data_IF_394333681792
#
_entry.id   IF_394333681792
#
_cell.length_a   1.000
_cell.length_b   1.000
_cell.length_c   1.000
_cell.angle_alpha   90.00
_cell.angle_beta   90.00
_cell.angle_gamma   90.00
#
_symmetry.space_group_name_H-M   'P 1'
#
loop_
_entity.id
_entity.type
_entity.pdbx_description
1 polymer ?
#
# COMPACT_ATOMS: atom_id res chain seq x y z
N UNK A 1 -27.20 -15.42 45.39
CA UNK A 1 -26.28 -15.89 45.92
C UNK A 1 -24.98 -16.71 45.01
N UNK A 2 -25.50 -17.48 44.03
CA UNK A 2 -24.23 -17.96 42.96
C UNK A 2 -23.28 -16.78 41.93
N UNK A 3 -24.13 -15.91 41.93
CA UNK A 3 -23.72 -14.91 40.99
C UNK A 3 -22.37 -14.46 41.97
N UNK A 4 -22.83 -14.05 43.33
CA UNK A 4 -21.52 -13.29 44.68
C UNK A 4 -20.36 -13.82 44.77
N UNK A 5 -20.80 -15.80 44.24
CA UNK A 5 -19.54 -16.84 45.18
C UNK A 5 -18.64 -17.35 43.51
N UNK A 6 -19.17 -16.17 42.33
CA UNK A 6 -18.37 -16.41 41.16
C UNK A 6 -17.33 -15.62 41.02
N UNK A 7 -18.16 -14.07 41.67
CA UNK A 7 -17.31 -12.62 41.64
C UNK A 7 -15.95 -13.37 42.63
N UNK A 8 -16.27 -13.45 43.59
CA UNK A 8 -15.69 -13.42 44.50
C UNK A 8 -14.43 -14.88 44.18
N UNK A 9 -14.95 -15.80 43.62
CA UNK A 9 -13.37 -16.77 43.03
C UNK A 9 -13.03 -15.99 41.88
N UNK A 10 -13.74 -15.28 40.96
CA UNK A 10 -12.73 -14.71 40.21
C UNK A 10 -11.42 -13.63 40.41
N UNK A 11 -12.02 -13.17 41.59
CA UNK A 11 -11.38 -12.03 42.28
C UNK A 11 -9.96 -12.85 43.36
N UNK A 12 -10.05 -14.33 43.74
CA UNK A 12 -9.01 -14.83 44.14
C UNK A 12 -7.75 -15.03 43.95
N UNK A 13 -6.88 -14.67 45.06
CA UNK A 13 -5.60 -15.06 44.82
C UNK A 13 -4.97 -16.77 44.55
N UNK A 14 -6.38 -18.02 44.21
CA UNK A 14 -6.31 -18.93 43.91
C UNK A 14 -6.14 -18.78 42.26
N UNK A 15 -6.70 -18.02 41.91
CA UNK A 15 -6.25 -17.68 40.07
C UNK A 15 -5.86 -16.86 39.97
N UNK A 16 -5.23 -15.78 40.59
CA UNK A 16 -3.85 -14.98 40.08
C UNK A 16 -2.86 -15.35 38.90
N UNK A 17 -2.73 -14.68 38.47
CA UNK A 17 -2.02 -14.93 37.22
C UNK A 17 -0.30 -14.46 37.94
N UNK A 18 0.17 -16.20 38.12
CA UNK A 18 1.64 -16.04 38.49
C UNK A 18 2.48 -16.14 37.24
N UNK A 19 2.14 -16.73 36.35
CA UNK A 19 2.94 -17.20 35.60
C UNK A 19 2.99 -16.61 33.90
N UNK A 20 3.51 -15.59 33.21
CA UNK A 20 3.45 -14.97 32.25
C UNK A 20 4.24 -15.62 30.81
N UNK A 21 3.61 -16.33 30.25
CA UNK A 21 4.55 -16.44 28.85
C UNK A 21 4.09 -15.66 27.56
N UNK A 22 4.86 -14.64 26.87
CA UNK A 22 4.81 -14.11 26.18
C UNK A 22 5.46 -14.72 24.66
N UNK A 23 4.78 -15.09 23.55
CA UNK A 23 5.34 -15.33 22.16
C UNK A 23 4.90 -14.21 21.41
N UNK A 24 5.84 -14.23 20.04
CA UNK A 24 5.52 -13.76 19.17
C UNK A 24 6.16 -12.26 18.54
N UNK A 25 7.14 -11.76 19.74
CA UNK A 25 8.14 -10.52 19.87
C UNK A 25 9.21 -10.82 19.15
N UNK A 26 10.20 -9.81 18.76
CA UNK A 26 11.13 -9.78 18.57
C UNK A 26 11.37 -8.47 17.80
N UNK A 27 12.97 -8.26 17.76
CA UNK A 27 13.10 -7.09 17.53
C UNK A 27 13.79 -6.30 18.96
N UNK A 28 14.10 -4.91 18.70
CA UNK A 28 14.57 -4.16 19.52
C UNK A 28 13.80 -4.28 21.00
N UNK A 29 12.43 -3.40 20.44
CA UNK A 29 11.40 -3.44 21.32
C UNK A 29 10.72 -4.91 21.75
N UNK A 30 11.18 -5.86 21.67
CA UNK A 30 10.34 -7.02 22.62
C UNK A 30 10.94 -6.77 23.55
N UNK A 31 11.91 -6.90 24.72
CA UNK A 31 12.06 -6.48 25.94
C UNK A 31 11.04 -6.14 26.75
N UNK A 32 10.65 -4.54 26.29
CA UNK A 32 10.15 -3.61 26.34
C UNK A 32 8.36 -4.24 26.26
N UNK A 33 8.07 -4.62 24.99
CA UNK A 33 6.87 -5.42 24.76
C UNK A 33 6.36 -6.71 25.70
N UNK A 34 7.59 -7.27 26.09
CA UNK A 34 7.24 -8.51 27.18
C UNK A 34 6.89 -7.93 28.49
N UNK A 35 7.79 -7.11 29.21
CA UNK A 35 7.43 -6.33 30.45
C UNK A 35 6.17 -5.68 30.77
N UNK A 36 5.80 -5.12 29.60
CA UNK A 36 4.60 -4.36 29.65
C UNK A 36 3.36 -4.94 29.83
N UNK A 37 3.51 -5.88 28.82
CA UNK A 37 2.55 -6.98 28.40
C UNK A 37 2.42 -7.78 29.90
N UNK A 38 3.20 -8.37 30.88
CA UNK A 38 3.67 -8.98 32.17
C UNK A 38 3.04 -8.65 33.23
N UNK A 39 3.74 -6.74 33.24
CA UNK A 39 3.13 -5.94 34.26
C UNK A 39 1.63 -5.43 34.10
N UNK A 40 0.94 -5.88 33.00
CA UNK A 40 -0.60 -5.81 32.38
C UNK A 40 -1.58 -7.03 32.87
N UNK A 41 -0.71 -7.85 32.88
CA UNK A 41 -0.95 -9.28 33.31
C UNK A 41 -1.02 -9.55 35.13
N UNK A 42 -0.06 -9.47 35.44
CA UNK A 42 0.12 -9.74 36.46
C UNK A 42 -1.08 -8.68 37.66
N UNK A 43 -2.01 -7.72 36.99
CA UNK A 43 -3.26 -7.26 37.39
C UNK A 43 -4.40 -7.97 37.21
N UNK A 44 -4.26 -8.97 36.52
CA UNK A 44 -4.83 -9.43 36.22
C UNK A 44 -5.63 -11.52 36.90
N UNK A 45 -6.24 -12.01 36.44
CA UNK A 45 -6.40 -13.38 36.77
C UNK A 45 -6.91 -14.02 35.89
N UNK A 46 -6.61 -15.00 35.79
CA UNK A 46 -7.45 -16.39 34.66
C UNK A 46 -8.54 -16.13 34.47
N UNK A 47 -9.08 -15.48 35.61
CA UNK A 47 -10.53 -15.94 35.38
C UNK A 47 -11.59 -14.70 34.92
N UNK A 48 -10.22 -13.37 35.11
CA UNK A 48 -10.57 -12.24 34.47
C UNK A 48 -9.64 -11.30 33.64
N UNK A 49 -9.51 -12.14 32.67
CA UNK A 49 -8.68 -11.25 31.71
C UNK A 49 -9.03 -10.22 30.84
N UNK A 50 -8.53 -9.29 31.01
CA UNK A 50 -8.93 -7.93 30.29
C UNK A 50 -8.29 -7.65 29.26
N UNK A 51 -8.46 -8.58 27.55
CA UNK A 51 -7.65 -8.08 26.42
C UNK A 51 -7.69 -6.38 25.99
N UNK A 52 -8.52 -5.87 26.32
CA UNK A 52 -8.45 -4.31 26.90
C UNK A 52 -7.48 -4.09 26.99
N UNK A 53 -7.09 -3.91 28.01
CA UNK A 53 -6.11 -3.29 28.59
C UNK A 53 -4.35 -4.14 28.38
N UNK A 54 -4.69 -5.27 27.80
CA UNK A 54 -3.41 -5.87 27.43
C UNK A 54 -2.63 -5.21 26.28
N UNK A 55 -3.62 -4.77 25.34
CA UNK A 55 -3.79 -4.13 24.05
C UNK A 55 -3.53 -2.52 24.41
N UNK A 56 -4.58 -2.11 25.38
CA UNK A 56 -3.52 -0.54 25.68
C UNK A 56 -2.60 -0.28 25.88
N UNK A 57 -1.93 -1.42 26.98
CA UNK A 57 -0.51 -1.51 27.29
C UNK A 57 0.79 -1.26 26.23
N UNK A 58 0.23 -2.29 25.21
CA UNK A 58 1.48 -2.31 23.57
C UNK A 58 0.87 -1.74 22.56
N UNK A 59 -0.49 -0.07 23.17
CA UNK A 59 -0.41 0.33 21.97
C UNK A 59 0.44 1.39 21.43
N UNK A 60 1.67 1.84 22.45
CA UNK A 60 3.25 2.54 22.30
C UNK A 60 3.53 2.08 20.99
N UNK A 61 3.52 0.68 20.89
CA UNK A 61 4.39 -0.10 19.92
C UNK A 61 3.96 -0.51 18.40
N UNK A 62 3.89 0.65 17.24
CA UNK A 62 3.45 0.34 16.14
C UNK A 62 3.32 -1.12 15.70
N UNK A 63 4.58 -1.63 15.85
CA UNK A 63 4.81 -3.14 15.46
C UNK A 63 4.23 -4.23 15.86
N UNK A 64 3.34 -3.97 17.07
CA UNK A 64 2.06 -5.22 17.37
C UNK A 64 0.82 -4.58 16.46
N UNK A 65 0.44 -5.82 15.88
CA UNK A 65 -1.10 -5.77 15.76
C UNK A 65 -1.89 -5.96 15.87
N UNK A 66 -1.65 -7.11 16.84
CA UNK A 66 -2.80 -8.00 18.10
C UNK A 66 -1.98 -8.46 19.03
N UNK A 67 -3.03 -8.71 20.24
CA UNK A 67 -2.74 -9.79 21.44
C UNK A 67 -3.59 -10.49 21.19
N UNK A 68 -3.42 -11.69 21.28
CA UNK A 68 -4.25 -12.97 21.62
C UNK A 68 -3.76 -13.47 22.76
N UNK A 69 -4.38 -13.93 23.77
CA UNK A 69 -4.68 -14.36 25.10
C UNK A 69 -5.46 -15.77 25.30
N UNK A 70 -4.39 -16.40 26.54
CA UNK A 70 -5.43 -17.65 26.49
C UNK A 70 -4.93 -17.76 27.95
N UNK A 71 -5.85 -18.28 28.60
CA UNK A 71 -5.64 -18.55 29.80
C UNK A 71 -5.27 -19.82 30.45
N UNK A 72 -4.28 -20.44 30.93
CA UNK A 72 -3.93 -21.75 31.22
C UNK A 72 -3.83 -22.06 32.76
N UNK A 73 -5.51 -22.27 33.32
CA UNK A 73 -5.57 -22.23 34.45
C UNK A 73 -4.80 -23.54 35.07
N UNK A 74 -4.42 -23.16 36.57
CA UNK A 74 -4.96 -22.14 37.84
C UNK A 74 -4.17 -20.76 37.60
N UNK A 75 -2.99 -20.86 37.00
CA UNK A 75 -1.82 -19.56 37.23
C UNK A 75 -1.08 -19.35 36.18
N UNK A 76 -1.87 -19.57 35.20
CA UNK A 76 -0.66 -19.57 33.79
C UNK A 76 -1.39 -18.67 32.53
N UNK A 77 -0.62 -17.37 32.23
CA UNK A 77 -1.71 -16.84 31.18
C UNK A 77 -0.21 -17.04 29.77
N UNK A 78 -0.90 -17.14 28.69
CA UNK A 78 -0.04 -16.99 27.67
C UNK A 78 -0.69 -15.99 26.54
N UNK A 79 0.59 -15.58 26.73
CA UNK A 79 0.26 -14.28 25.68
C UNK A 79 0.96 -14.43 24.06
N UNK A 80 0.18 -14.78 22.93
CA UNK A 80 1.00 -14.46 21.78
C UNK A 80 0.41 -12.91 20.97
N UNK A 81 1.65 -12.59 20.71
CA UNK A 81 1.62 -11.24 20.04
C UNK A 81 1.65 -11.40 18.37
N UNK A 82 1.02 -10.82 17.98
CA UNK A 82 0.85 -10.81 16.44
C UNK A 82 1.70 -9.43 16.22
N UNK A 83 3.14 -9.83 15.58
CA UNK A 83 3.79 -8.52 14.71
C UNK A 83 2.76 -8.01 13.29
N UNK A 84 3.00 -7.14 13.32
CA UNK A 84 2.85 -6.30 11.96
C UNK A 84 3.70 -6.34 11.34
N UNK A 85 3.03 -6.92 9.98
CA UNK A 85 3.95 -7.17 8.75
C UNK A 85 4.60 -5.79 7.80
N UNK A 86 5.80 -5.77 7.55
CA UNK A 86 6.32 -4.80 7.26
C UNK A 86 6.06 -5.30 5.56
N UNK A 87 5.53 -4.43 4.18
CA UNK A 87 5.09 -4.33 3.28
C UNK A 87 6.40 -3.76 2.12
N UNK A 88 6.41 -2.52 2.76
CA UNK A 88 7.49 -1.54 1.63
C UNK A 88 7.55 -0.52 2.72
N UNK A 89 8.79 0.24 2.07
CA UNK A 89 9.04 1.83 2.69
C UNK A 89 8.95 2.75 1.97
N UNK A 90 8.29 3.91 2.53
CA UNK A 90 7.94 4.99 2.04
C UNK A 90 9.05 6.40 3.07
N UNK A 91 8.90 7.40 1.91
CA UNK A 91 10.14 8.60 2.27
C UNK A 91 9.58 9.54 2.90
N UNK A 92 10.09 9.48 4.28
CA UNK A 92 9.34 10.59 5.25
C UNK A 92 10.25 11.03 5.82
N UNK A 93 10.05 12.85 5.54
CA UNK A 93 10.76 14.03 5.83
C UNK A 93 12.20 13.49 5.24
N UNK A 94 12.61 12.81 4.64
CA UNK A 94 13.79 12.36 3.37
C UNK A 94 14.15 11.15 4.02
N UNK A 95 13.99 10.09 4.93
CA UNK A 95 13.96 9.03 5.29
C UNK A 95 13.08 7.91 4.81
N UNK A 96 13.63 6.98 4.66
CA UNK A 96 12.73 5.29 4.38
C UNK A 96 12.17 4.85 5.65
N UNK A 97 11.35 4.69 5.72
CA UNK A 97 10.38 4.49 6.81
C UNK A 97 9.43 3.22 6.51
N UNK A 98 9.64 2.16 7.17
CA UNK A 98 8.87 1.15 6.94
C UNK A 98 7.01 1.08 7.25
N UNK A 99 6.48 0.15 6.45
CA UNK A 99 4.89 0.85 6.62
C UNK A 99 4.17 -0.29 6.30
N UNK A 100 3.36 -0.81 7.11
CA UNK A 100 2.24 -2.01 6.92
C UNK A 100 1.26 -1.93 6.19
N UNK A 101 0.52 -3.06 5.95
CA UNK A 101 -0.60 -3.08 5.16
C UNK A 101 -2.03 -1.99 5.29
N UNK A 102 -1.84 -2.22 6.65
CA UNK A 102 -3.14 -0.86 7.30
C UNK A 102 -2.65 0.36 7.32
N UNK A 103 -1.44 0.94 6.74
CA UNK A 103 -0.48 2.24 6.42
C UNK A 103 -0.08 2.60 7.87
N UNK A 104 -0.23 1.63 8.80
CA UNK A 104 0.98 2.28 10.33
C UNK A 104 2.73 2.36 9.89
N UNK A 105 3.01 3.60 10.37
CA UNK A 105 4.58 3.69 10.25
C UNK A 105 5.24 3.00 11.05
N UNK A 106 6.07 1.74 11.06
CA UNK A 106 6.93 1.40 11.62
C UNK A 106 8.11 1.92 12.19
N UNK A 107 8.39 1.93 13.24
CA UNK A 107 9.51 1.81 13.77
C UNK A 107 10.62 0.88 13.62
N UNK A 108 12.07 1.35 12.80
CA UNK A 108 13.01 0.63 12.75
C UNK A 108 13.15 -1.02 12.43
N UNK A 109 13.14 -1.13 11.09
CA UNK A 109 13.00 -2.68 10.66
C UNK A 109 14.65 -3.53 11.07
N UNK A 110 14.66 -3.89 12.02
CA UNK A 110 15.77 -4.98 11.96
C UNK A 110 16.64 -5.21 10.95
N UNK A 111 17.78 -4.95 11.09
CA UNK A 111 18.76 -4.90 9.68
C UNK A 111 18.33 -6.51 9.36
N UNK A 112 17.90 -6.41 7.99
CA UNK A 112 17.74 -7.52 7.33
C UNK A 112 16.47 -8.10 6.52
N UNK A 113 15.62 -6.98 6.50
CA UNK A 113 14.23 -7.04 5.77
C UNK A 113 14.94 -6.01 4.59
N UNK A 114 14.44 -7.02 3.09
CA UNK A 114 14.31 -6.52 2.00
C UNK A 114 13.04 -5.78 1.24
N UNK A 115 12.62 -4.44 1.44
CA UNK A 115 11.15 -4.32 0.74
C UNK A 115 11.31 -3.10 -0.27
N UNK A 116 10.30 -3.07 -0.73
CA UNK A 116 10.16 -2.02 -2.07
C UNK A 116 9.87 -1.10 -1.40
N UNK A 117 10.30 0.11 -2.63
CA UNK A 117 9.96 1.72 -2.03
C UNK A 117 9.02 1.98 -2.31
N UNK A 118 7.87 2.46 -1.92
CA UNK A 118 7.07 3.47 -2.22
C UNK A 118 6.79 4.63 -3.24
N UNK A 119 6.59 3.98 -4.01
CA UNK A 119 7.23 5.80 -4.96
C UNK A 119 5.96 6.47 -5.40
N UNK A 120 5.99 7.51 -4.53
CA UNK A 120 4.83 8.99 -3.91
C UNK A 120 5.05 10.11 -4.90
N UNK A 121 4.04 10.60 -5.16
CA UNK A 121 4.44 12.05 -6.34
C UNK A 121 4.54 13.11 -5.16
N UNK A 122 4.17 12.73 -4.28
CA UNK A 122 4.05 14.07 -3.01
C UNK A 122 4.95 13.32 -1.83
N UNK A 123 5.29 14.42 -0.61
CA UNK A 123 5.88 13.81 0.30
C UNK A 123 4.92 13.62 1.10
N UNK A 124 4.87 12.52 2.35
CA UNK A 124 4.32 12.01 2.79
C UNK A 124 4.50 12.46 4.29
N UNK A 125 3.75 13.15 4.61
CA UNK A 125 3.88 13.96 6.18
C UNK A 125 4.15 12.85 7.09
N UNK A 126 5.14 13.28 8.19
CA UNK A 126 5.31 12.51 9.66
C UNK A 126 4.47 12.58 10.15
N UNK A 127 4.06 10.80 10.72
CA UNK A 127 2.73 10.73 11.55
C UNK A 127 3.00 8.81 11.70
N UNK A 128 2.12 8.58 12.57
CA UNK A 128 1.58 7.27 13.07
C UNK A 128 1.07 6.30 11.95
N UNK A 129 0.55 7.15 11.31
CA UNK A 129 -0.05 6.12 9.68
C UNK A 129 -0.12 7.12 8.40
N UNK A 130 0.33 6.57 7.32
CA UNK A 130 0.05 6.87 5.73
C UNK A 130 -1.52 6.79 5.67
N UNK A 131 -2.36 7.91 5.30
CA UNK A 131 -3.21 8.04 4.60
C UNK A 131 -3.59 8.31 3.35
N UNK A 132 -2.27 8.56 1.98
CA UNK A 132 -2.44 9.07 0.89
C UNK A 132 -2.79 7.88 0.37
N UNK A 133 -3.77 8.20 -0.69
CA UNK A 133 -4.65 7.03 -1.15
C UNK A 133 -3.62 6.13 -2.22
N UNK A 134 -2.15 7.31 -2.84
CA UNK A 134 -1.48 6.57 -3.88
C UNK A 134 -0.65 5.28 -3.09
N UNK A 135 -0.40 5.92 -1.54
CA UNK A 135 0.26 4.70 -1.02
C UNK A 135 -0.39 3.36 -0.51
N UNK A 136 -1.73 3.75 0.33
CA UNK A 136 -2.62 2.97 0.23
C UNK A 136 -3.07 2.00 -0.77
N UNK A 137 -3.36 2.42 -1.83
CA UNK A 137 -3.05 1.72 -3.45
C UNK A 137 -2.00 0.89 -3.48
N UNK A 138 -1.07 1.12 -3.57
CA UNK A 138 0.59 0.40 -3.81
C UNK A 138 0.59 -0.60 -2.40
N UNK A 139 0.52 -0.29 -1.33
CA UNK A 139 0.13 -1.42 -0.16
C UNK A 139 -0.58 -2.35 -0.39
N UNK A 140 -2.07 -1.88 -1.15
CA UNK A 140 -3.26 -3.09 -0.92
C UNK A 140 -2.50 -3.84 -2.07
N UNK A 141 -1.26 -2.94 -3.20
CA UNK A 141 -1.27 -4.46 -4.39
C UNK A 141 0.28 -5.09 -3.97
N UNK A 142 1.11 -4.54 -2.92
CA UNK A 142 2.02 -5.60 -2.03
C UNK A 142 1.49 -6.36 -1.07
N UNK A 143 0.10 -6.42 -0.56
CA UNK A 143 -1.00 -7.09 0.21
C UNK A 143 -0.86 -8.24 -0.17
N UNK A 144 -1.51 -7.79 -1.42
CA UNK A 144 -2.50 -9.29 -2.57
C UNK A 144 -0.98 -10.09 -2.97
N UNK A 145 -0.29 -9.39 -2.87
CA UNK A 145 1.25 -10.35 -3.39
C UNK A 145 1.78 -11.58 -2.50
N UNK A 146 2.31 -12.73 -3.31
CA UNK A 146 2.88 -13.47 -2.49
C UNK A 146 4.26 -12.90 -1.47
N UNK A 147 4.46 -13.91 -0.17
CA UNK A 147 5.22 -13.10 0.65
C UNK A 147 6.81 -13.46 0.36
N UNK A 148 6.89 -14.60 -0.67
CA UNK A 148 8.32 -14.72 -1.34
C UNK A 148 8.43 -13.37 -2.59
N UNK A 149 7.49 -12.96 -3.26
CA UNK A 149 7.72 -11.88 -4.28
C UNK A 149 7.94 -10.62 -3.78
N UNK A 150 7.71 -10.00 -2.67
CA UNK A 150 7.81 -8.88 -1.78
C UNK A 150 9.88 -8.52 -1.71
N UNK A 151 10.33 -9.40 -1.22
CA UNK A 151 12.08 -9.14 -1.66
C UNK A 151 12.83 -9.28 -2.91
N UNK A 152 12.24 -9.78 -3.73
CA UNK A 152 12.15 -9.32 -5.56
C UNK A 152 11.84 -8.15 -5.85
N UNK A 153 11.23 -7.10 -4.96
CA UNK A 153 10.36 -5.88 -5.81
C UNK A 153 10.89 -5.00 -5.55
N UNK A 154 12.01 -3.95 -6.18
CA UNK A 154 12.97 -2.75 -5.96
C UNK A 154 11.43 -1.53 -5.50
N UNK A 155 10.20 -1.40 -6.26
CA UNK A 155 9.35 -0.53 -6.06
C UNK A 155 8.31 -1.01 -6.29
N UNK A 156 7.31 -0.07 -5.81
CA UNK A 156 5.43 -0.28 -5.88
C UNK A 156 4.58 0.88 -5.87
N UNK A 157 4.30 1.44 -6.86
CA UNK A 157 3.62 2.92 -7.31
C UNK A 157 2.32 2.88 -7.68
N UNK A 158 2.06 4.31 -8.10
CA UNK A 158 1.13 4.37 -9.42
C UNK A 158 1.79 5.16 -10.60
N UNK A 159 1.51 4.91 -11.87
CA UNK A 159 2.35 5.90 -12.70
C UNK A 159 0.59 6.54 -13.46
N UNK A 160 0.54 7.43 -14.09
CA UNK A 160 -0.26 8.19 -14.61
C UNK A 160 -0.31 7.36 -16.11
N UNK A 161 -0.04 6.70 -16.98
CA UNK A 161 0.00 5.77 -18.21
C UNK A 161 -0.03 4.61 -17.89
N UNK A 162 0.29 3.68 -16.53
CA UNK A 162 -0.34 2.56 -16.58
C UNK A 162 -0.94 1.81 -15.39
N UNK A 163 -1.35 3.24 -14.41
CA UNK A 163 -1.98 3.41 -12.88
C UNK A 163 -1.02 2.15 -12.05
N UNK A 164 -1.42 1.11 -11.63
CA UNK A 164 0.01 0.75 -10.77
C UNK A 164 0.88 -0.50 -10.97
N UNK A 165 2.07 -0.10 -10.47
CA UNK A 165 2.83 -0.73 -10.72
C UNK A 165 3.93 -1.06 -10.52
N UNK A 166 4.84 -2.23 -10.25
CA UNK A 166 5.84 -2.56 -9.65
C UNK A 166 7.19 -2.90 -10.35
N UNK A 167 7.96 -2.67 -9.65
CA UNK A 167 9.65 -3.59 -10.65
C UNK A 167 9.82 -4.09 -9.93
N UNK A 168 10.20 -5.26 -10.45
CA UNK A 168 11.51 -6.33 -10.04
C UNK A 168 12.62 -6.22 -9.94
N UNK A 169 13.65 -6.21 -8.83
CA UNK A 169 14.91 -6.12 -8.78
C UNK A 169 15.43 -7.31 -10.26
N UNK A 170 16.58 -6.42 -11.05
CA UNK A 170 17.21 -7.31 -11.69
C UNK A 170 15.92 -7.96 -12.86
N UNK A 171 14.56 -7.22 -12.74
CA UNK A 171 13.28 -8.01 -13.89
C UNK A 171 12.65 -6.88 -14.45
N UNK A 172 11.80 -7.52 -15.08
CA UNK A 172 10.44 -6.74 -15.63
C UNK A 172 10.03 -5.52 -15.04
N UNK A 173 9.58 -4.86 -15.80
CA UNK A 173 8.57 -3.67 -14.51
C UNK A 173 6.79 -4.25 -15.15
N UNK A 174 6.13 -4.37 -14.04
CA UNK A 174 5.00 -5.17 -13.93
C UNK A 174 3.77 -3.90 -13.75
N UNK A 175 2.76 -3.75 -14.75
CA UNK A 175 2.09 -3.44 -15.16
C UNK A 175 0.50 -3.95 -14.34
N UNK A 176 -0.41 -3.12 -13.72
CA UNK A 176 -1.48 -3.63 -13.31
C UNK A 176 -2.36 -2.98 -13.33
N UNK A 177 -2.85 -1.76 -14.09
CA UNK A 177 -3.54 -0.95 -14.01
C UNK A 177 -4.25 -0.37 -12.89
N UNK A 178 -5.28 -0.91 -12.92
CA UNK A 178 -6.24 -0.52 -11.78
C UNK A 178 -6.39 -1.13 -10.49
N UNK A 179 -6.37 -1.17 -9.51
CA UNK A 179 -6.86 -1.69 -7.80
C UNK A 179 -7.33 -3.09 -7.92
N UNK A 180 -8.02 -3.08 -9.14
CA UNK A 180 -9.12 -4.51 -9.09
C UNK A 180 -8.48 -5.87 -9.23
N UNK A 181 -9.44 -6.87 -9.13
CA UNK A 181 -8.86 -8.45 -9.01
C UNK A 181 -7.35 -8.58 -8.88
N UNK A 182 -6.64 -7.96 -7.61
CA UNK A 182 -5.11 -8.08 -7.80
C UNK A 182 -4.64 -9.25 -7.34
N UNK A 183 -5.28 -9.86 -6.59
CA UNK A 183 -4.84 -11.63 -6.45
C UNK A 183 -4.93 -12.49 -8.04
N UNK A 184 -5.56 -12.07 -9.12
CA UNK A 184 -5.80 -12.65 -10.06
C UNK A 184 -4.67 -12.38 -11.34
N UNK A 185 -4.63 -11.21 -10.62
CA UNK A 185 -3.30 -10.02 -11.49
C UNK A 185 -1.90 -10.57 -10.87
N UNK A 186 -1.63 -11.18 -9.69
CA UNK A 186 -0.52 -11.87 -9.43
C UNK A 186 -0.40 -13.24 -9.59
N UNK A 187 -1.33 -14.02 -9.81
CA UNK A 187 -1.32 -15.13 -10.27
C UNK A 187 -0.64 -15.30 -11.84
N UNK A 188 -1.56 -14.41 -12.63
CA UNK A 188 -0.79 -13.81 -14.19
C UNK A 188 0.34 -13.45 -14.10
N UNK A 189 1.01 -12.80 -13.55
CA UNK A 189 2.04 -12.53 -13.16
C UNK A 189 3.29 -13.82 -12.87
N UNK A 190 2.65 -14.79 -11.72
CA UNK A 190 3.71 -15.69 -11.11
C UNK A 190 3.94 -16.25 -12.57
N UNK A 191 2.69 -16.93 -13.45
CA UNK A 191 2.86 -17.63 -14.31
C UNK A 191 3.54 -17.26 -15.83
N UNK A 192 3.29 -16.15 -16.09
CA UNK A 192 4.54 -15.40 -16.87
C UNK A 192 5.61 -15.40 -16.81
N UNK A 193 6.15 -14.87 -15.68
CA UNK A 193 7.95 -15.16 -15.09
C UNK A 193 7.84 -16.80 -14.74
N UNK A 194 7.05 -17.59 -14.34
CA UNK A 194 7.37 -18.99 -14.86
C UNK A 194 7.71 -19.47 -16.16
N UNK A 195 6.89 -18.58 -17.08
CA UNK A 195 6.91 -19.23 -18.82
C UNK A 195 8.71 -19.08 -18.63
N UNK A 196 9.55 -19.74 -19.64
CA UNK A 196 10.40 -19.41 -19.90
C UNK A 196 10.76 -18.58 -21.11
N UNK A 197 9.66 -18.65 -22.46
CA UNK A 197 9.50 -17.76 -23.50
C UNK A 197 9.28 -16.62 -22.84
N UNK A 198 8.85 -15.66 -21.60
CA UNK A 198 8.78 -14.94 -21.05
C UNK A 198 10.20 -13.98 -20.94
N UNK A 199 11.01 -14.84 -20.50
CA UNK A 199 12.78 -14.84 -20.11
C UNK A 199 12.98 -13.20 -20.56
N UNK A 200 13.91 -12.44 -19.76
CA UNK A 200 14.83 -11.25 -20.34
C UNK A 200 13.59 -10.26 -20.81
N UNK A 201 11.90 -10.10 -20.82
CA UNK A 201 10.52 -9.29 -21.08
C UNK A 201 11.23 -7.90 -19.90
N UNK A 202 10.96 -6.94 -20.72
CA UNK A 202 10.95 -5.97 -19.85
C UNK A 202 10.14 -5.68 -19.15
N UNK A 203 8.76 -5.76 -19.79
CA UNK A 203 7.65 -5.13 -18.61
C UNK A 203 6.91 -6.79 -18.88
N UNK A 204 5.94 -6.91 -18.06
CA UNK A 204 4.85 -7.69 -18.07
C UNK A 204 3.54 -6.58 -17.95
N UNK A 205 2.45 -6.76 -18.49
CA UNK A 205 1.11 -6.40 -18.43
C UNK A 205 -0.07 -7.39 -18.07
N UNK A 206 -0.38 -7.16 -16.74
CA UNK A 206 -1.35 -8.12 -16.44
C UNK A 206 -2.66 -6.75 -15.68
N UNK A 207 -2.58 -6.37 -16.19
CA UNK A 207 -4.08 -4.98 -16.55
C UNK A 207 -5.47 -6.39 -16.50
N UNK A 208 -5.51 -6.93 -17.64
CA UNK A 208 -6.25 -7.82 -18.42
C UNK A 208 -5.73 -9.18 -17.56
N UNK A 209 -5.75 -10.07 -16.16
CA UNK A 209 -5.17 -11.26 -16.02
C UNK A 209 -5.29 -12.37 -16.52
N UNK A 210 -6.68 -12.62 -17.43
CA UNK A 210 -6.53 -13.38 -18.26
C UNK A 210 -6.00 -13.36 -19.41
N UNK A 211 -5.34 -12.18 -20.28
CA UNK A 211 -4.39 -11.93 -21.19
C UNK A 211 -3.11 -10.84 -20.68
N UNK A 212 -2.33 -11.72 -19.95
CA UNK A 212 -1.19 -11.27 -19.82
C UNK A 212 -0.01 -10.99 -21.14
N UNK A 213 0.23 -10.43 -21.22
CA UNK A 213 1.75 -9.71 -22.00
C UNK A 213 2.84 -9.41 -21.05
N UNK A 214 4.01 -9.94 -21.94
CA UNK A 214 5.13 -9.77 -21.78
C UNK A 214 5.98 -9.42 -23.34
N UNK A 215 6.82 -8.44 -22.96
CA UNK A 215 7.65 -7.51 -24.19
C UNK A 215 8.76 -6.94 -24.02
N UNK A 216 9.79 -7.12 -24.85
CA UNK A 216 10.67 -6.82 -24.96
C UNK A 216 10.55 -5.36 -25.01
N UNK A 217 11.18 -4.28 -23.56
CA UNK A 217 11.36 -2.83 -23.68
C UNK A 217 11.97 -2.17 -25.03
N UNK A 218 11.98 -1.35 -25.51
CA UNK A 218 12.70 -0.26 -26.51
C UNK A 218 14.12 -0.06 -25.48
N UNK A 219 14.77 -0.94 -25.37
CA UNK A 219 16.30 -0.55 -25.44
C UNK A 219 16.38 0.08 -26.15
N UNK A 220 16.70 1.65 -25.77
CA UNK A 220 17.53 2.55 -26.81
C UNK A 220 18.68 1.85 -27.09
N UNK A 221 18.82 1.55 -28.25
CA UNK A 221 20.10 1.42 -28.64
C UNK A 221 20.89 2.41 -28.87
N UNK A 222 22.05 2.43 -27.32
CA UNK A 222 22.95 3.30 -27.20
C UNK A 222 24.03 1.85 -29.16
N UNK A 223 24.09 2.54 -29.78
CA UNK A 223 24.49 2.50 -31.37
C UNK A 223 25.90 3.32 -30.59
N UNK A 224 26.94 1.94 -30.16
CA UNK A 224 28.30 2.34 -29.78
C UNK A 224 28.78 2.72 -31.54
N UNK A 225 28.63 4.06 -31.76
CA UNK A 225 29.18 4.74 -32.86
C UNK A 225 30.52 4.05 -33.05
N UNK A 226 31.02 2.87 -33.24
CA UNK A 226 32.10 2.55 -34.49
C UNK A 226 32.49 3.00 -35.07
N UNK A 227 33.30 4.43 -34.96
CA UNK A 227 34.15 5.34 -36.68
C UNK A 227 34.82 4.35 -37.12
N UNK A 228 34.52 3.56 -38.23
CA UNK A 228 35.55 3.05 -38.74
C UNK A 228 35.21 3.43 -40.99
N UNK A 229 35.97 4.72 -40.98
CA UNK A 229 36.49 4.68 -42.71
C UNK A 229 35.14 4.54 -43.81
N UNK A 230 35.29 5.83 -44.08
CA UNK A 230 34.85 5.82 -45.63
C UNK A 230 35.76 5.88 -46.45
N UNK A 231 35.90 5.03 -47.23
CA UNK A 231 36.11 4.92 -48.67
C UNK A 231 35.40 4.58 -49.67
N UNK A 232 35.43 6.04 -50.23
CA UNK A 232 35.03 6.45 -51.66
C UNK A 232 34.98 5.49 -53.24
N UNK A 233 34.11 4.75 -53.72
CA UNK A 233 34.61 4.62 -54.72
C UNK A 233 33.23 5.02 -55.72
N UNK A 234 33.75 5.52 -56.97
CA UNK A 234 33.08 6.38 -57.91
C UNK A 234 32.82 5.25 -59.06
N UNK A 235 31.80 5.04 -59.36
CA UNK A 235 31.31 4.17 -60.36
C UNK A 235 30.42 5.05 -61.47
N UNK A 236 30.17 5.51 -62.64
CA UNK A 236 29.68 5.84 -63.25
C UNK A 236 28.43 5.62 -64.17
N UNK A 237 27.31 5.88 -64.63
CA UNK A 237 26.81 5.13 -65.77
C UNK A 237 25.24 5.40 -65.61
N UNK A 238 24.97 6.41 -66.22
CA UNK A 238 24.07 7.00 -67.63
C UNK A 238 22.75 6.68 -68.00
N UNK A 239 21.49 7.38 -67.98
CA UNK A 239 20.63 7.86 -68.72
C UNK A 239 20.08 6.18 -69.30
N UNK A 240 18.48 6.82 -68.82
CA UNK A 240 17.54 7.54 -70.15
C UNK A 240 16.29 7.13 -69.98
N UNK A 241 15.43 8.16 -69.16
CA UNK A 241 14.29 8.73 -70.33
C UNK A 241 13.04 7.84 -70.50
N UNK A 242 12.04 8.51 -70.34
CA UNK A 242 10.55 7.94 -70.52
C UNK A 242 9.69 8.56 -70.00
N UNK A 243 8.86 9.73 -70.00
CA UNK A 243 7.51 10.32 -70.52
C UNK A 243 6.24 9.10 -70.18
N UNK A 244 5.00 9.32 -69.52
CA UNK A 244 4.15 9.93 -70.05
C UNK A 244 2.95 10.25 -68.90
N UNK A 245 2.51 11.39 -69.06
CA UNK A 245 0.99 11.39 -68.36
C UNK A 245 0.29 10.95 -68.77
N UNK A 246 -1.23 10.61 -68.12
CA UNK A 246 -2.17 11.37 -68.46
C UNK A 246 -3.31 11.22 -67.96
N UNK A 247 -4.40 11.78 -67.57
CA UNK A 247 -5.54 12.21 -66.79
C UNK A 247 -6.87 11.30 -67.29
N UNK A 248 -7.76 11.05 -66.24
CA UNK A 248 -9.39 11.48 -66.30
C UNK A 248 -9.83 10.91 -65.21
N UNK A 249 -10.96 11.70 -64.35
CA UNK A 249 -12.33 12.71 -64.78
C UNK A 249 -13.43 11.71 -64.68
N UNK A 250 -13.97 12.13 -63.75
CA UNK A 250 -15.78 11.65 -63.97
C UNK A 250 -15.99 11.34 -62.28
N UNK A 251 -16.68 12.35 -61.55
CA UNK A 251 -17.96 12.53 -61.70
C UNK A 251 -18.91 12.06 -60.96
N UNK A 252 -19.39 12.20 -59.80
CA UNK A 252 -20.35 13.26 -59.17
C UNK A 252 -22.13 12.81 -58.57
N UNK A 253 -22.54 12.97 -57.86
CA UNK A 253 -23.88 13.10 -57.55
C UNK A 253 -24.56 12.75 -55.65
N UNK A 254 -24.38 13.86 -54.84
CA UNK A 254 -25.94 14.28 -54.77
C UNK A 254 -25.97 13.92 -53.28
N UNK A 255 -26.63 14.87 -52.13
CA UNK A 255 -27.11 15.69 -51.93
C UNK A 255 -27.48 16.27 -50.96
N UNK A 256 -27.15 17.54 -50.27
CA UNK A 256 -27.85 18.21 -49.56
C UNK A 256 -29.45 18.10 -48.72
N UNK A 257 -29.73 18.37 -47.61
CA UNK A 257 -29.83 19.52 -46.58
C UNK A 257 -29.83 19.32 -45.40
N UNK A 258 -28.91 20.58 -44.62
CA UNK A 258 -29.37 21.29 -44.17
C UNK A 258 -31.17 21.73 -43.16
N UNK A 259 -30.70 22.08 -41.94
CA UNK A 259 -31.07 23.28 -41.02
C UNK A 259 -31.29 23.03 -39.99
N UNK A 260 -30.86 24.61 -39.12
CA UNK A 260 -31.39 25.13 -37.54
C UNK A 260 -32.32 25.11 -37.40
N UNK A 261 -32.43 24.82 -35.99
CA UNK A 261 -33.51 26.12 -35.49
C UNK A 261 -33.36 25.78 -33.47
N UNK A 262 -33.29 26.54 -33.49
CA UNK A 262 -33.81 27.37 -31.46
C UNK A 262 -34.58 26.78 -31.19
N UNK A 263 -34.82 26.62 -29.87
CA UNK A 263 -36.36 26.32 -29.05
C UNK A 263 -36.12 26.15 -27.44
N UNK A 264 -36.86 26.73 -27.07
CA UNK A 264 -36.44 26.92 -25.27
C UNK A 264 -37.86 26.07 -24.91
N UNK A 265 -37.13 25.79 -23.40
CA UNK A 265 -38.28 26.18 -21.92
C UNK A 265 -39.01 25.40 -21.75
N UNK A 266 -39.62 24.59 -20.85
CA UNK A 266 -40.83 24.28 -20.16
C UNK A 266 -40.29 23.33 -18.68
N UNK A 267 -40.27 23.42 -17.40
CA UNK A 267 -41.17 23.36 -16.35
C UNK A 267 -41.52 21.80 -15.72
N UNK A 268 -41.32 21.66 -14.75
CA UNK A 268 -41.67 20.52 -13.79
C UNK A 268 -41.36 20.66 -12.94
N UNK A 269 -42.14 21.10 -11.65
CA UNK A 269 -42.05 21.18 -10.40
C UNK A 269 -41.53 20.13 -9.38
N UNK A 270 -41.19 20.79 -8.10
CA UNK A 270 -40.78 19.44 -7.23
C UNK A 270 -40.09 20.49 -5.67
N UNK A 271 -41.29 20.85 -4.99
CA UNK A 271 -41.04 20.90 -3.45
C UNK A 271 -40.00 20.78 -2.64
N UNK A 272 -39.74 21.99 -1.79
CA UNK A 272 -39.43 22.17 -0.40
C UNK A 272 -38.96 21.45 0.13
N UNK A 273 -37.90 21.34 1.25
CA UNK A 273 -37.71 21.06 2.72
C UNK A 273 -37.22 21.95 3.40
N UNK A 274 -37.24 22.17 4.61
CA UNK A 274 -36.81 23.53 5.81
C UNK A 274 -35.55 22.56 6.23
N UNK A 275 -34.32 23.01 6.31
CA UNK A 275 -33.91 22.97 8.06
C UNK A 275 -33.06 23.49 8.47
N UNK A 276 -33.64 24.75 9.48
CA UNK A 276 -32.80 24.72 10.73
C UNK A 276 -32.43 24.17 11.41
N UNK A 277 -31.16 25.01 12.07
CA UNK A 277 -30.16 24.30 12.83
C UNK A 277 -28.99 25.44 13.23
N UNK A 278 -29.37 26.16 14.15
CA UNK A 278 -29.07 26.21 15.40
C UNK A 278 -26.91 26.19 15.73
N UNK A 279 -26.94 27.92 15.88
CA UNK A 279 -25.67 28.26 16.78
C UNK A 279 -25.56 28.19 18.18
N UNK A 280 -24.87 27.02 18.49
CA UNK A 280 -24.82 27.87 20.19
C UNK A 280 -23.43 27.17 20.51
N UNK A 281 -22.72 28.46 20.98
CA UNK A 281 -21.93 28.65 21.56
C UNK A 281 -20.99 27.73 22.22
N UNK A 282 -19.44 27.84 22.34
CA UNK A 282 -18.97 27.31 23.25
C UNK A 282 -17.95 28.53 24.01
N UNK A 283 -17.84 28.66 25.22
CA UNK A 283 -17.35 29.64 26.30
C UNK A 283 -16.04 28.81 26.10
N UNK A 284 -14.74 29.74 25.73
CA UNK A 284 -13.52 29.46 26.21
C UNK A 284 -13.13 29.89 27.72
N UNK A 285 -13.04 28.41 28.64
CA UNK A 285 -12.67 29.23 29.94
C UNK A 285 -11.24 29.22 29.67
N UNK A 286 -10.56 29.97 30.13
CA UNK A 286 -8.85 30.53 30.86
C UNK A 286 -8.22 29.78 31.14
N UNK A 287 -7.15 29.10 31.26
CA UNK A 287 -6.12 28.57 32.24
C UNK A 287 -5.33 29.48 33.10
N UNK A 288 -5.25 28.97 34.29
CA UNK A 288 -4.49 29.82 35.50
C UNK A 288 -3.42 28.57 35.00
N UNK A 289 -2.60 29.43 35.53
CA UNK A 289 -0.98 28.17 36.15
C UNK A 289 -1.26 28.28 37.78
N UNK A 290 -0.56 27.04 37.72
CA UNK A 290 -0.16 27.36 39.37
C UNK A 290 1.24 27.86 39.49
N UNK A 291 2.00 29.21 40.48
CA UNK A 291 2.91 29.56 41.39
C UNK A 291 3.83 28.05 41.83
N UNK A 292 5.10 28.10 41.43
CA UNK A 292 6.42 27.59 42.46
C UNK A 292 6.56 27.96 43.58
N UNK A 293 6.70 27.41 44.76
CA UNK A 293 7.59 27.05 45.65
C UNK A 293 8.26 25.81 46.33
N UNK A 294 9.99 26.07 46.56
CA UNK A 294 11.13 25.79 47.01
C UNK A 294 11.34 24.74 48.12
N UNK A 295 11.24 23.93 48.05
CA UNK A 295 12.01 23.46 49.16
C UNK A 295 13.30 23.85 50.32
N UNK A 296 13.20 23.34 51.49
CA UNK A 296 14.36 23.75 51.98
C UNK A 296 15.28 22.70 51.98
#
# INVERSE_FOLDING_TARGET
MLAGAWLWLRDSSLVSVDEVTVTGVQGADAAAIRSALTAAAHRMTTLDVDTGELRSAVRLYPVVADVRVSADFPHRLRIDVVERRPLGTVSIGGRLTAVSADGTVLNDLGSGTTLPEITTPAPVPAGARVTEPAVRRALALLAAASPGIIPRLSQAGSDPTHGLSAQLRNGPRLYFGDGSRLAAKWMAVTAVLGDPGSSGAAYIDVTDPERPAAGAGSAQTQSGAASSGATAQTQSGAASSGATAQTQTGAASTGATAQTQTGAASSGAGSAQTQTGSTTSTSGTAATAPPTSPSP
#
